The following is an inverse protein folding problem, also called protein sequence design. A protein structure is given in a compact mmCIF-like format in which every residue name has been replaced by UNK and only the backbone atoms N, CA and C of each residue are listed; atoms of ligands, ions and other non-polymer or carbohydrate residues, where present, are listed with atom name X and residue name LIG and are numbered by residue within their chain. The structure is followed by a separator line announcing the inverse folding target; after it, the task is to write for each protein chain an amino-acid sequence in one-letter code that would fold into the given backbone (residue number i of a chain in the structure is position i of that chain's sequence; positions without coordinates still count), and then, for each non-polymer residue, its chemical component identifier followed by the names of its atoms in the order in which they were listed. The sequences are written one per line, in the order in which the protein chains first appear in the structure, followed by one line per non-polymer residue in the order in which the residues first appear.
data_IF_004070583988
#
_entry.id   IF_004070583988
#
_cell.length_a   1.000
_cell.length_b   1.000
_cell.length_c   1.000
_cell.angle_alpha   90.00
_cell.angle_beta   90.00
_cell.angle_gamma   90.00
#
_symmetry.space_group_name_H-M   'P 1'
#
loop_
_entity.id
_entity.type
_entity.pdbx_description
1 polymer ?
#
# COMPACT_ATOMS: atom_id res chain seq x y z
N UNK A 1 -0.15 -4.39 -6.86
CA UNK A 1 -1.26 -3.46 -6.21
C UNK A 1 -1.33 -3.42 -4.71
N UNK A 2 -1.31 -2.42 -3.98
CA UNK A 2 -0.72 -2.14 -2.90
C UNK A 2 -1.54 -1.46 -1.70
N UNK A 3 -1.94 -1.23 -0.35
CA UNK A 3 -2.34 -1.10 0.54
C UNK A 3 -1.10 -0.86 1.70
N UNK A 4 -1.22 0.32 2.06
CA UNK A 4 -0.69 0.78 3.76
C UNK A 4 -0.03 2.56 3.78
N UNK A 5 -0.64 2.83 4.33
CA UNK A 5 -0.52 4.65 5.33
C UNK A 5 0.91 4.05 6.09
N UNK A 6 1.80 5.34 5.63
CA UNK A 6 3.27 5.46 6.40
C UNK A 6 2.77 6.70 7.49
N UNK A 7 2.27 6.39 8.34
CA UNK A 7 2.27 7.49 9.75
C UNK A 7 3.37 8.24 9.73
N UNK A 8 3.92 8.97 8.67
CA UNK A 8 5.25 9.74 8.98
C UNK A 8 5.06 10.76 10.32
N UNK A 9 5.40 10.35 11.29
CA UNK A 9 5.17 11.03 12.89
C UNK A 9 6.61 11.06 12.76
N UNK A 10 6.79 12.82 13.10
CA UNK A 10 8.44 13.21 12.83
C UNK A 10 9.14 13.56 13.64
N UNK A 11 9.07 12.64 15.16
CA UNK A 11 9.50 13.15 16.08
C UNK A 11 10.24 11.75 16.62
N UNK A 12 12.01 11.66 16.76
CA UNK A 12 12.34 10.25 17.82
C UNK A 12 11.71 9.32 18.60
N UNK A 13 11.69 7.87 18.11
CA UNK A 13 11.22 7.06 18.60
C UNK A 13 9.36 6.58 18.08
N UNK A 14 9.13 6.97 16.65
CA UNK A 14 8.29 6.88 16.13
C UNK A 14 8.54 5.78 14.86
N UNK A 15 7.05 4.37 15.07
CA UNK A 15 7.23 3.54 14.30
C UNK A 15 6.26 4.05 12.94
N UNK A 16 7.02 3.02 11.75
CA UNK A 16 5.99 3.45 10.67
C UNK A 16 5.52 1.80 10.05
N UNK A 17 4.78 1.66 9.44
CA UNK A 17 3.70 0.78 9.12
C UNK A 17 4.67 -0.23 7.65
N UNK A 18 4.89 -1.52 7.61
CA UNK A 18 5.42 -1.58 6.41
C UNK A 18 4.08 -2.65 6.18
N UNK A 19 4.43 -2.73 4.56
CA UNK A 19 3.64 -3.34 3.89
C UNK A 19 4.46 -4.22 2.68
N UNK A 20 4.25 -5.15 2.67
CA UNK A 20 4.55 -6.52 1.85
C UNK A 20 3.66 -7.41 0.90
N UNK A 21 4.24 -7.75 -0.03
CA UNK A 21 4.27 -8.35 -1.67
C UNK A 21 3.50 -9.81 -0.87
N UNK A 22 2.54 -10.08 -0.47
CA UNK A 22 1.77 -11.06 -0.28
C UNK A 22 1.57 -11.61 -1.33
N UNK A 23 0.94 -12.11 -2.73
CA UNK A 23 1.08 -12.32 -3.71
C UNK A 23 1.06 -11.61 -5.05
N UNK A 24 1.40 -12.86 -6.01
CA UNK A 24 1.60 -12.02 -7.66
C UNK A 24 0.54 -13.12 -8.03
N UNK A 25 -0.36 -12.65 -9.29
CA UNK A 25 -1.11 -13.59 -10.16
C UNK A 25 -0.56 -13.24 -11.33
N UNK A 26 0.07 -14.16 -12.22
CA UNK A 26 0.83 -13.74 -13.41
C UNK A 26 0.07 -13.64 -14.31
N UNK A 27 -0.96 -14.59 -14.38
CA UNK A 27 -2.19 -14.43 -15.14
C UNK A 27 -2.96 -13.44 -15.42
N UNK A 28 -3.27 -12.62 -14.41
CA UNK A 28 -3.70 -11.06 -14.23
C UNK A 28 -2.34 -9.95 -14.13
N UNK A 29 -1.67 -10.16 -13.99
CA UNK A 29 -0.22 -9.02 -13.83
C UNK A 29 -0.27 -8.86 -12.57
N UNK A 30 -1.33 -8.83 -11.66
CA UNK A 30 -1.86 -8.38 -10.82
C UNK A 30 -1.18 -8.72 -9.00
N UNK A 31 -0.42 -7.39 -8.19
CA UNK A 31 0.03 -8.07 -6.60
C UNK A 31 -1.18 -7.96 -5.63
N UNK A 32 -1.11 -8.88 -4.61
CA UNK A 32 -1.41 -8.24 -3.61
C UNK A 32 -0.20 -7.94 -2.56
N UNK A 33 -0.73 -6.47 -2.24
CA UNK A 33 0.35 -6.38 -1.42
C UNK A 33 -0.03 -5.47 -0.12
N UNK A 34 0.23 -5.88 1.37
CA UNK A 34 -0.52 -5.45 2.41
C UNK A 34 -0.21 -6.06 3.51
N UNK A 35 -0.02 -5.41 4.49
CA UNK A 35 0.28 -5.78 6.27
C UNK A 35 0.47 -7.03 6.43
N UNK A 36 1.65 -7.53 6.57
CA UNK A 36 2.21 -8.85 6.87
C UNK A 36 2.15 -9.18 8.28
N UNK A 37 0.44 -9.88 9.06
CA UNK A 37 0.61 -10.18 10.09
C UNK A 37 1.24 -10.94 11.00
N UNK A 38 1.83 -12.30 10.06
CA UNK A 38 3.20 -13.42 10.17
C UNK A 38 4.25 -12.25 10.73
N UNK A 39 4.48 -11.20 10.45
CA UNK A 39 5.56 -10.51 10.87
C UNK A 39 5.32 -9.59 11.97
N UNK A 40 4.37 -9.58 12.44
CA UNK A 40 4.06 -8.38 13.82
C UNK A 40 3.56 -7.20 12.94
N UNK A 41 2.59 -7.12 11.80
CA UNK A 41 2.08 -5.77 11.57
C UNK A 41 1.66 -5.25 12.35
N UNK A 42 1.65 -4.05 13.00
CA UNK A 42 0.42 -3.03 13.44
C UNK A 42 0.58 -2.14 13.02
N UNK A 43 -1.18 -1.77 12.48
CA UNK A 43 -1.64 -0.43 12.18
C UNK A 43 -1.89 0.53 12.77
N UNK A 44 -1.93 0.50 13.72
CA UNK A 44 -2.23 1.16 15.10
C UNK A 44 -0.78 2.33 15.53
N UNK A 45 0.06 1.48 15.94
CA UNK A 45 1.20 2.14 16.43
C UNK A 45 2.70 1.72 15.45
N UNK A 46 2.15 1.48 14.46
CA UNK A 46 3.54 1.16 13.42
C UNK A 46 4.40 -0.41 14.09
N UNK A 47 4.86 -0.98 13.30
CA UNK A 47 5.43 -2.01 13.39
C UNK A 47 7.42 -2.21 13.10
N UNK A 48 8.19 -0.61 11.87
CA UNK A 48 8.92 -0.36 11.89
C UNK A 48 9.83 1.10 12.36
N UNK A 49 10.73 1.03 13.18
CA UNK A 49 11.60 2.14 13.39
C UNK A 49 11.61 2.88 12.09
N UNK A 50 11.02 4.13 11.78
CA UNK A 50 11.28 5.54 11.51
C UNK A 50 12.71 5.56 10.48
N UNK A 51 13.73 4.93 11.46
CA UNK A 51 15.17 5.30 11.12
C UNK A 51 15.87 4.19 10.19
N UNK A 52 15.10 3.20 10.04
CA UNK A 52 15.29 2.15 9.36
C UNK A 52 14.92 2.49 7.85
N UNK A 53 16.03 2.15 7.16
CA UNK A 53 15.71 2.49 5.57
C UNK A 53 15.46 1.57 4.54
N UNK A 54 14.02 1.38 4.28
CA UNK A 54 13.57 1.04 3.94
C UNK A 54 12.87 1.57 2.01
N UNK A 55 12.57 0.78 1.03
CA UNK A 55 11.64 1.51 -0.14
C UNK A 55 10.39 1.97 0.64
N UNK A 56 10.24 3.43 -0.18
CA UNK A 56 8.88 3.62 -0.28
C UNK A 56 8.20 3.00 -1.41
N UNK A 57 6.47 2.84 -0.84
CA UNK A 57 5.83 2.58 -1.78
C UNK A 57 5.01 3.19 -2.33
N UNK A 58 5.31 3.84 -3.68
CA UNK A 58 4.05 4.47 -4.40
C UNK A 58 3.31 3.79 -5.47
N UNK A 59 2.29 4.88 -5.54
CA UNK A 59 1.36 4.12 -6.88
C UNK A 59 0.83 5.48 -7.61
N UNK A 60 0.37 5.12 -8.38
CA UNK A 60 0.14 6.23 -9.82
C UNK A 60 -1.52 5.47 -9.94
N UNK A 61 -2.63 6.54 -9.84
CA UNK A 61 -3.59 5.92 -10.00
C UNK A 61 -4.29 6.20 -11.70
N UNK A 62 -4.62 5.39 -12.60
CA UNK A 62 -4.62 5.07 -14.13
C UNK A 62 -6.08 4.65 -14.25
N UNK A 63 -7.05 4.43 -12.86
CA UNK A 63 -8.20 4.10 -13.57
C UNK A 63 -8.50 2.84 -14.26
N UNK A 64 -7.36 1.97 -14.07
CA UNK A 64 -7.18 0.60 -14.85
C UNK A 64 -8.74 -0.30 -14.28
N UNK A 65 -9.88 -0.74 -14.90
CA UNK A 65 -10.45 -1.51 -14.64
C UNK A 65 -10.12 -2.87 -13.73
N UNK A 66 -10.48 -3.09 -12.85
CA UNK A 66 -10.14 -4.47 -12.19
C UNK A 66 -10.51 -5.66 -13.18
N UNK A 67 -9.55 -6.92 -12.99
CA UNK A 67 -9.70 -8.02 -13.29
C UNK A 67 -10.86 -8.82 -13.19
N UNK A 68 -11.16 -9.82 -13.76
CA UNK A 68 -12.62 -10.72 -12.81
C UNK A 68 -11.17 -11.78 -12.48
N UNK A 69 -11.47 -11.30 -10.88
CA UNK A 69 -10.93 -12.87 -9.99
C UNK A 69 -11.52 -13.18 -8.75
N UNK A 70 -12.37 -13.87 -8.24
CA UNK A 70 -12.28 -14.04 -6.68
C UNK A 70 -11.86 -14.22 -5.42
N UNK A 71 -12.02 -12.91 -5.37
CA UNK A 71 -11.22 -12.79 -3.63
C UNK A 71 -11.46 -13.27 -2.41
N UNK A 72 -10.02 -14.49 -2.21
CA UNK A 72 -9.73 -15.16 -1.74
C UNK A 72 -9.75 -14.31 -0.02
N UNK A 73 -9.83 -13.35 0.34
CA UNK A 73 -9.46 -12.97 1.80
C UNK A 73 -10.27 -13.15 2.48
N UNK A 74 -9.88 -13.50 3.76
CA UNK A 74 -11.06 -13.57 5.04
C UNK A 74 -12.17 -12.89 5.44
N UNK A 75 -12.76 -13.45 5.48
CA UNK A 75 -14.40 -12.50 6.09
C UNK A 75 -13.79 -12.52 7.39
N UNK A 76 -13.91 -10.73 7.85
CA UNK A 76 -13.24 -10.57 9.01
C UNK A 76 -14.73 -9.95 9.47
N UNK A 77 -14.85 -8.69 10.65
CA UNK A 77 -15.42 -7.85 10.62
C UNK A 77 -15.86 -6.88 9.93
N UNK A 78 -15.20 -6.92 8.54
CA UNK A 78 -15.16 -5.95 7.84
C UNK A 78 -15.78 -6.37 5.99
N UNK A 79 -16.78 -6.04 5.48
CA UNK A 79 -16.68 -6.37 3.98
C UNK A 79 -15.38 -7.04 3.51
N UNK A 80 -14.96 -7.87 2.93
CA UNK A 80 -14.39 -8.55 2.00
C UNK A 80 -13.29 -7.20 1.27
N UNK A 81 -14.21 -6.30 0.40
CA UNK A 81 -12.98 -4.93 0.12
C UNK A 81 -12.22 -4.41 0.97
N UNK A 82 -12.00 -4.35 2.37
CA UNK A 82 -11.75 -3.56 3.29
C UNK A 82 -10.40 -4.33 3.55
N UNK A 83 -10.30 -5.21 2.86
CA UNK A 83 -8.42 -5.82 2.70
C UNK A 83 -8.17 -6.45 1.54
N UNK A 84 -9.14 -6.51 1.06
CA UNK A 84 -8.53 -5.98 -1.14
C UNK A 84 -9.35 -5.91 -1.85
N UNK A 85 -9.55 -4.85 -1.81
CA UNK A 85 -10.10 -4.04 -2.33
C UNK A 85 -9.38 -3.63 -3.99
N UNK A 86 -9.65 -3.22 -4.93
CA UNK A 86 -8.80 -2.47 -5.74
C UNK A 86 -8.76 -1.12 -5.67
N UNK A 87 -6.77 -0.93 -6.13
CA UNK A 87 -6.42 0.47 -6.47
C UNK A 87 -6.14 1.06 -7.46
N UNK A 88 -7.28 0.60 -8.92
CA UNK A 88 -7.30 0.95 -10.01
C UNK A 88 -6.02 1.88 -10.64
N UNK A 89 -4.73 1.29 -10.30
CA UNK A 89 -3.49 2.02 -11.11
C UNK A 89 -2.46 1.26 -10.54
N UNK A 90 -0.97 1.77 -11.00
CA UNK A 90 0.33 1.09 -10.83
C UNK A 90 0.83 1.16 -9.43
N UNK A 91 2.12 0.50 -8.87
CA UNK A 91 2.61 0.66 -8.39
C UNK A 91 3.91 0.33 -8.05
N UNK A 92 4.99 0.78 -7.09
CA UNK A 92 6.64 0.84 -7.40
C UNK A 92 6.96 1.45 -6.17
N UNK A 93 8.37 0.56 -5.93
CA UNK A 93 9.00 0.91 -4.68
C UNK A 93 10.75 1.59 -5.06
N UNK A 94 10.72 2.81 -4.66
CA UNK A 94 11.77 3.74 -4.61
C UNK A 94 12.87 2.94 -4.36
N UNK A 95 14.20 3.82 -4.40
CA UNK A 95 16.05 3.47 -3.28
C UNK A 95 15.02 3.42 -2.04
N UNK A 96 15.75 2.58 -1.34
CA UNK A 96 15.52 2.86 0.46
C UNK A 96 16.00 4.07 0.90
N UNK A 97 15.07 4.58 2.10
CA UNK A 97 15.05 6.16 2.75
C UNK A 97 14.50 5.94 3.76
N UNK A 98 14.74 6.80 5.29
CA UNK A 98 14.81 6.15 6.09
C UNK A 98 13.13 7.68 6.48
N UNK A 99 12.03 6.96 6.78
CA UNK A 99 10.59 7.58 6.70
C UNK A 99 11.52 8.99 7.79
N UNK A 100 11.91 8.82 9.17
CA UNK A 100 12.20 10.10 9.49
C UNK A 100 13.21 11.08 8.61
N UNK A 101 13.46 11.20 7.37
CA UNK A 101 13.91 12.11 6.58
C UNK A 101 12.84 12.77 6.35
N UNK A 102 11.54 12.71 6.27
CA UNK A 102 10.37 13.28 5.55
C UNK A 102 9.82 13.82 6.77
N UNK A 103 9.48 15.00 6.41
CA UNK A 103 8.65 16.28 7.61
C UNK A 103 6.95 15.64 7.55
N UNK A 104 6.15 15.85 6.13
CA UNK A 104 4.87 15.51 5.72
C UNK A 104 4.63 14.39 4.65
N UNK A 105 3.54 13.70 4.75
CA UNK A 105 3.07 12.66 3.59
C UNK A 105 3.48 13.25 2.11
N UNK A 106 3.11 14.74 2.58
CA UNK A 106 3.55 15.53 1.19
C UNK A 106 4.99 15.44 0.59
N UNK A 107 5.72 15.54 1.37
CA UNK A 107 7.25 15.58 1.30
C UNK A 107 7.52 13.74 0.27
N UNK A 108 6.83 12.74 0.80
CA UNK A 108 6.91 11.71 0.94
C UNK A 108 6.14 11.69 -0.73
N UNK A 109 4.96 12.21 -1.27
CA UNK A 109 4.49 12.24 -2.34
C UNK A 109 5.27 12.75 -3.18
N UNK A 110 6.13 13.84 -2.80
CA UNK A 110 7.15 14.59 -4.02
C UNK A 110 8.47 13.65 -4.14
N UNK A 111 8.67 12.79 -3.20
CA UNK A 111 9.97 11.59 -3.62
C UNK A 111 9.24 10.61 -4.54
N UNK A 112 7.86 10.49 -4.20
CA UNK A 112 7.20 9.19 -5.20
C UNK A 112 7.12 10.20 -6.76
N UNK A 113 7.06 11.53 -6.51
CA UNK A 113 6.89 12.11 -7.91
C UNK A 113 8.43 12.27 -8.39
N UNK A 114 9.33 12.67 -7.59
CA UNK A 114 10.86 12.88 -8.46
C UNK A 114 11.49 11.42 -9.13
N UNK A 115 10.61 10.04 -8.24
CA UNK A 115 11.12 9.12 -8.76
C UNK A 115 10.40 8.55 -9.94
N UNK A 116 9.38 8.52 -10.02
CA UNK A 116 8.82 7.92 -11.28
C UNK A 116 7.70 9.22 -12.10
N UNK A 117 7.69 10.54 -11.70
CA UNK A 117 7.25 11.20 -12.58
C UNK A 117 5.84 11.97 -12.09
N UNK A 118 4.94 12.57 -12.68
CA UNK A 118 3.95 13.04 -12.54
C UNK A 118 3.06 12.59 -12.01
N UNK A 119 2.05 12.46 -10.61
CA UNK A 119 0.84 12.12 -10.30
C UNK A 119 1.34 10.58 -9.58
N UNK A 120 2.51 10.78 -9.06
CA UNK A 120 2.85 9.39 -8.16
C UNK A 120 3.02 9.70 -7.06
N UNK A 121 2.00 8.94 -6.17
CA UNK A 121 1.99 9.86 -4.86
C UNK A 121 2.17 8.18 -3.75
N UNK A 122 2.60 8.66 -2.31
CA UNK A 122 2.70 7.30 -1.45
C UNK A 122 1.66 6.90 -1.44
N UNK A 123 1.55 4.98 -1.04
CA UNK A 123 0.67 4.26 -1.34
C UNK A 123 0.01 4.27 0.32
N UNK A 124 -0.95 3.96 0.58
CA UNK A 124 -1.79 4.49 1.93
C UNK A 124 -3.39 2.89 2.16
N UNK A 125 -3.27 1.86 3.56
CA UNK A 125 -4.02 0.97 3.98
C UNK A 125 -5.64 1.18 2.90
N UNK A 126 -5.86 2.34 2.58
CA UNK A 126 -7.09 2.58 2.33
C UNK A 126 -7.70 2.74 1.32
N UNK A 127 -6.43 2.73 0.33
CA UNK A 127 -6.34 3.12 -1.10
C UNK A 127 -7.69 2.41 -1.97
N UNK A 128 -7.43 1.23 -1.30
CA UNK A 128 -8.41 0.23 -2.67
C UNK A 128 -9.91 0.27 -1.76
N UNK A 129 -10.70 0.39 -2.73
CA UNK A 129 -12.00 0.40 -3.31
C UNK A 129 -12.84 -0.85 -3.35
N UNK A 130 -14.24 -0.78 -2.81
CA UNK A 130 -15.20 -1.78 -3.25
C UNK A 130 -15.41 -1.08 -4.90
N UNK A 131 -15.54 -2.16 -5.62
CA UNK A 131 -15.78 -1.95 -7.14
C UNK A 131 -17.24 -2.74 -7.27
N UNK A 132 -18.50 -2.17 -7.54
CA UNK A 132 -19.36 -3.27 -8.13
C UNK A 132 -18.80 -4.39 -9.35
N UNK A 133 -19.15 -5.61 -8.73
CA UNK A 133 -18.58 -6.81 -9.74
C UNK A 133 -17.46 -7.44 -8.58
N UNK A 134 -17.56 -7.16 -7.56
CA UNK A 134 -15.67 -7.56 -6.69
C UNK A 134 -16.67 -8.97 -5.74
N UNK A 135 -17.90 -9.12 -5.27
CA UNK A 135 -18.29 -10.21 -4.49
C UNK A 135 -18.93 -11.04 -5.56
N UNK A 136 -19.00 -11.01 -6.89
CA UNK A 136 -19.00 -12.26 -7.68
C UNK A 136 -18.92 -11.64 -9.46
N UNK A 137 -17.17 -13.07 -9.32
CA UNK A 137 -17.06 -13.06 -10.73
C UNK A 137 -17.86 -13.93 -11.60
N UNK A 138 -18.28 -12.47 -12.12
CA UNK A 138 -19.34 -12.93 -13.78
C UNK A 138 -18.54 -11.99 -14.82
#
# INVERSE_FOLDING_TARGET
MVFSIVLISIVSGKMGMTVAKISHQNDLAIDLVTCDTTKGCNPYAGDTDCNTRLPVLCKQIDKSPRPAYAMTCTDHAMPKEFYCGWTMGYIATTPKVAASTFSTIKDVDAYCEDAFGPGWVTAEFHDSRYIPGMNGAT
#
